data_IF_601625277731
#
_entry.id   IF_601625277731
#
_cell.length_a   1.000
_cell.length_b   1.000
_cell.length_c   1.000
_cell.angle_alpha   90.00
_cell.angle_beta   90.00
_cell.angle_gamma   90.00
#
_symmetry.space_group_name_H-M   'P 1'
#
loop_
_entity.id
_entity.type
_entity.pdbx_description
1 polymer ?
#
# COMPACT_ATOMS: atom_id res chain seq x y z
N UNK A 1 -25.61 20.73 17.95
CA UNK A 1 -24.01 20.78 17.90
C UNK A 1 -23.97 20.18 16.57
N UNK A 2 -23.45 21.01 15.67
CA UNK A 2 -23.32 20.82 14.10
C UNK A 2 -21.70 19.77 13.97
N UNK A 3 -21.67 18.74 13.27
CA UNK A 3 -20.73 18.04 12.42
C UNK A 3 -20.17 19.37 11.46
N UNK A 4 -18.61 19.28 11.95
CA UNK A 4 -17.99 19.47 11.41
C UNK A 4 -17.40 18.79 9.88
N UNK A 5 -17.69 20.00 8.74
CA UNK A 5 -17.64 19.11 7.38
C UNK A 5 -16.05 19.41 7.17
N UNK A 6 -15.52 18.07 6.98
CA UNK A 6 -14.13 17.78 6.64
C UNK A 6 -13.56 18.67 5.33
N UNK A 7 -12.59 19.48 5.18
CA UNK A 7 -12.50 20.59 3.90
C UNK A 7 -11.88 19.41 3.05
N UNK A 8 -12.24 18.86 1.68
CA UNK A 8 -11.53 17.80 0.91
C UNK A 8 -10.36 18.96 0.45
N UNK A 9 -9.02 19.12 -0.14
CA UNK A 9 -7.97 19.78 -0.75
C UNK A 9 -8.85 20.35 -1.74
N UNK A 10 -8.82 21.77 -1.67
CA UNK A 10 -9.14 22.42 -2.97
C UNK A 10 -8.19 22.31 -3.87
N UNK A 11 -8.10 21.69 -5.22
CA UNK A 11 -6.89 21.61 -6.21
C UNK A 11 -7.62 23.05 -6.84
N UNK A 12 -6.84 23.62 -7.29
CA UNK A 12 -7.19 24.78 -7.55
C UNK A 12 -7.86 25.20 -9.32
N UNK A 13 -8.23 26.19 -9.46
CA UNK A 13 -9.52 26.13 -10.76
C UNK A 13 -8.32 26.40 -11.96
N UNK A 14 -8.20 25.15 -12.67
CA UNK A 14 -7.53 25.01 -14.07
C UNK A 14 -7.09 23.57 -14.39
N UNK A 15 -7.99 22.19 -14.27
CA UNK A 15 -7.75 21.97 -15.54
C UNK A 15 -9.10 21.39 -16.49
N UNK A 16 -8.96 22.30 -17.15
CA UNK A 16 -10.79 22.74 -17.99
C UNK A 16 -10.04 21.35 -19.41
N UNK A 17 -11.17 20.13 -19.03
CA UNK A 17 -11.23 19.32 -19.82
C UNK A 17 -10.98 18.00 -19.74
N UNK A 18 -10.13 17.38 -18.60
CA UNK A 18 -10.36 16.06 -18.24
C UNK A 18 -11.43 15.56 -17.00
N UNK A 19 -12.11 14.61 -17.46
CA UNK A 19 -13.44 14.03 -16.37
C UNK A 19 -12.27 13.28 -15.38
N UNK A 20 -12.14 13.80 -14.35
CA UNK A 20 -11.94 13.13 -13.24
C UNK A 20 -12.59 11.71 -13.51
N UNK A 21 -11.99 10.89 -12.68
CA UNK A 21 -12.78 9.20 -12.73
C UNK A 21 -13.73 9.61 -11.49
N UNK A 22 -15.14 9.53 -11.75
CA UNK A 22 -16.09 9.51 -10.77
C UNK A 22 -15.98 8.48 -9.09
N UNK A 23 -15.52 7.34 -9.52
CA UNK A 23 -14.77 6.65 -8.38
C UNK A 23 -12.98 6.53 -8.62
N UNK A 24 -12.62 6.94 -7.84
CA UNK A 24 -11.14 6.57 -7.59
C UNK A 24 -10.66 7.06 -5.71
N UNK A 25 -9.38 6.25 -5.34
CA UNK A 25 -8.76 7.02 -4.98
C UNK A 25 -7.28 6.62 -4.74
N UNK A 26 -6.71 7.45 -3.98
CA UNK A 26 -5.12 7.59 -3.97
C UNK A 26 -4.94 7.48 -2.27
N UNK A 27 -4.07 6.68 -2.02
CA UNK A 27 -3.54 6.74 -0.40
C UNK A 27 -2.45 6.84 -0.56
N UNK A 28 -2.47 7.59 0.68
CA UNK A 28 -0.13 7.40 0.94
C UNK A 28 0.31 7.52 2.43
N UNK A 29 1.41 6.71 2.42
CA UNK A 29 1.52 6.22 3.81
C UNK A 29 1.59 7.25 4.76
N UNK A 30 1.43 6.74 6.20
CA UNK A 30 1.32 8.07 6.94
C UNK A 30 2.68 7.73 8.09
N UNK A 31 3.70 8.59 7.99
CA UNK A 31 4.65 8.28 9.13
C UNK A 31 4.48 8.11 10.29
N UNK A 32 4.80 7.08 11.19
CA UNK A 32 4.40 6.60 12.32
C UNK A 32 5.00 8.09 13.15
N UNK A 33 4.89 8.73 14.03
CA UNK A 33 5.54 9.05 15.47
C UNK A 33 4.86 8.26 16.48
N UNK A 34 6.10 7.11 16.39
CA UNK A 34 5.91 6.43 17.74
C UNK A 34 4.93 5.81 18.54
N UNK A 35 4.18 4.75 17.72
CA UNK A 35 3.48 3.83 18.40
C UNK A 35 3.33 2.59 17.69
N UNK A 36 3.90 1.56 17.90
CA UNK A 36 3.86 0.30 16.91
C UNK A 36 2.31 0.15 17.42
N UNK A 37 1.08 -0.17 16.75
CA UNK A 37 0.29 -1.26 16.61
C UNK A 37 0.69 -2.53 16.32
N UNK A 38 0.87 -3.73 17.31
CA UNK A 38 1.23 -4.62 17.77
C UNK A 38 0.84 -5.65 15.99
N UNK A 39 2.68 -5.89 15.48
CA UNK A 39 2.37 -7.10 14.37
C UNK A 39 1.82 -7.98 14.91
N UNK A 40 0.44 -8.41 14.57
CA UNK A 40 -0.28 -9.71 14.72
C UNK A 40 0.49 -10.99 13.02
N UNK A 41 1.81 -10.71 14.05
CA UNK A 41 2.29 -12.21 13.07
C UNK A 41 1.39 -13.02 13.23
N UNK A 42 0.67 -13.63 12.53
CA UNK A 42 0.53 -14.92 12.55
C UNK A 42 0.41 -15.22 10.70
N UNK A 43 1.38 -16.12 10.74
CA UNK A 43 1.34 -16.62 9.17
C UNK A 43 0.50 -17.99 8.64
N UNK A 44 -0.52 -17.81 9.18
CA UNK A 44 -1.27 -19.03 8.60
C UNK A 44 -2.69 -19.14 8.95
N UNK A 45 -3.32 -17.87 9.62
CA UNK A 45 -5.08 -17.57 9.78
C UNK A 45 -5.17 -16.58 8.70
N UNK A 46 -5.29 -16.05 7.69
CA UNK A 46 -5.85 -15.27 7.29
C UNK A 46 -5.51 -15.68 5.74
N UNK A 47 -4.76 -16.17 5.34
CA UNK A 47 -5.01 -16.52 3.81
C UNK A 47 -4.54 -15.67 2.85
N UNK A 48 -3.32 -14.89 3.27
CA UNK A 48 -2.29 -14.01 2.63
C UNK A 48 -0.98 -14.21 3.11
N UNK A 49 -0.14 -13.56 1.86
CA UNK A 49 1.33 -13.59 2.26
C UNK A 49 1.36 -12.00 2.86
N UNK A 50 3.04 -12.39 3.63
CA UNK A 50 3.31 -11.07 4.43
C UNK A 50 2.66 -10.49 5.27
N UNK A 51 2.69 -9.00 5.68
CA UNK A 51 2.39 -8.13 6.91
C UNK A 51 1.70 -7.00 5.77
N UNK A 52 0.09 -7.25 6.34
CA UNK A 52 -0.72 -6.08 5.70
C UNK A 52 0.15 -4.73 6.17
N UNK A 53 0.00 -3.55 5.19
CA UNK A 53 -0.10 -2.87 5.33
C UNK A 53 -1.99 -1.68 5.66
N UNK A 54 -1.39 -1.08 6.78
CA UNK A 54 -2.45 -0.38 7.27
C UNK A 54 -2.76 1.24 7.12
N UNK A 55 -1.37 1.81 7.52
CA UNK A 55 -1.50 2.56 7.93
C UNK A 55 -1.24 3.90 6.71
N UNK A 56 -2.45 4.21 6.12
CA UNK A 56 -2.98 5.11 4.96
C UNK A 56 -3.84 5.84 5.36
N UNK A 57 -3.37 7.10 4.89
CA UNK A 57 -4.71 8.89 5.46
C UNK A 57 -4.63 8.51 3.57
N UNK A 58 -6.26 9.24 3.33
CA UNK A 58 -7.12 9.52 2.35
C UNK A 58 -7.97 10.36 2.01
N UNK A 59 -7.59 11.49 3.30
CA UNK A 59 -8.06 12.73 3.12
C UNK A 59 -7.49 13.85 3.11
N UNK A 60 -6.65 13.87 3.30
CA UNK A 60 -5.15 14.85 3.17
C UNK A 60 -3.67 14.74 2.82
N UNK A 61 -3.26 16.25 2.45
CA UNK A 61 -2.26 16.10 1.77
C UNK A 61 -2.80 16.03 0.21
N UNK A 62 -1.74 14.98 -0.20
CA UNK A 62 -1.76 14.47 -1.59
C UNK A 62 -2.84 13.35 -1.98
N UNK A 63 -3.24 12.91 -0.92
CA UNK A 63 -4.76 11.51 -0.85
C UNK A 63 -6.05 11.94 -0.86
N UNK A 64 -6.74 11.16 -1.79
CA UNK A 64 -8.07 11.68 -1.97
C UNK A 64 -8.38 10.18 -1.96
N UNK A 65 -10.46 10.10 -1.55
CA UNK A 65 -11.36 9.17 -1.82
C UNK A 65 -12.44 9.62 -2.44
N UNK A 66 -12.63 9.47 -3.61
CA UNK A 66 -13.50 9.84 -4.79
C UNK A 66 -14.43 8.76 -4.57
N UNK A 67 -15.70 8.66 -4.24
CA UNK A 67 -17.06 7.61 -4.27
C UNK A 67 -16.02 6.11 -3.76
N UNK A 68 -14.82 6.35 -2.68
CA UNK A 68 -14.32 4.95 -2.54
C UNK A 68 -14.19 5.22 -1.06
N UNK A 69 -13.87 4.29 -0.16
CA UNK A 69 -13.80 4.26 1.41
C UNK A 69 -12.48 3.61 1.75
N UNK A 70 -11.77 4.19 2.75
CA UNK A 70 -10.63 3.62 3.25
C UNK A 70 -11.11 2.78 5.00
N UNK A 71 -11.09 1.64 5.07
CA UNK A 71 -11.30 1.04 6.34
C UNK A 71 -10.43 -0.17 7.20
N UNK A 72 -9.96 0.36 7.88
CA UNK A 72 -8.60 -0.61 8.44
C UNK A 72 -7.23 -1.26 7.37
N UNK A 73 -7.24 -0.23 6.40
CA UNK A 73 -6.26 -0.69 5.46
C UNK A 73 -6.83 -0.80 4.08
N UNK A 74 -8.23 -1.57 3.89
CA UNK A 74 -8.84 -1.90 3.19
C UNK A 74 -9.44 -0.67 2.06
N UNK A 75 -9.38 -0.50 0.72
CA UNK A 75 -10.11 -0.15 -0.19
C UNK A 75 -11.41 -0.30 -0.72
N UNK A 76 -12.69 0.10 -0.13
CA UNK A 76 -14.18 -0.34 -0.66
C UNK A 76 -13.96 0.23 -1.56
N UNK A 77 -14.93 -1.44 -2.89
CA UNK A 77 -15.75 -1.24 -3.70
C UNK A 77 -16.43 -0.78 -3.87
N UNK A 78 -17.34 1.04 -4.76
CA UNK A 78 -18.74 1.16 -4.27
C UNK A 78 -19.44 0.62 -5.62
N UNK A 79 -18.81 0.26 -7.04
CA UNK A 79 -19.76 -0.18 -8.10
C UNK A 79 -18.37 -1.16 -8.82
N UNK A 80 -19.51 -2.29 -9.05
CA UNK A 80 -18.72 -3.21 -10.55
C UNK A 80 -18.41 -2.21 -11.24
N UNK A 81 -17.04 -3.15 -12.13
CA UNK A 81 -16.55 -2.24 -13.03
C UNK A 81 -15.04 -2.88 -13.13
N UNK A 82 -14.41 -2.71 -14.00
CA UNK A 82 -12.77 -2.93 -14.69
C UNK A 82 -12.25 -1.52 -13.82
N UNK A 83 -11.24 -1.45 -12.70
CA UNK A 83 -10.53 -0.86 -11.94
C UNK A 83 -8.71 -0.97 -12.50
N UNK A 84 -8.76 0.47 -12.37
CA UNK A 84 -6.83 0.35 -12.73
C UNK A 84 -6.70 0.23 -11.08
N UNK A 85 -5.58 -0.97 -11.00
CA UNK A 85 -5.51 -0.83 -9.55
C UNK A 85 -3.78 -0.57 -9.37
N UNK A 86 -3.26 0.25 -8.62
CA UNK A 86 -1.75 0.41 -8.10
C UNK A 86 -1.54 0.63 -7.00
N UNK A 87 -0.21 0.32 -6.76
CA UNK A 87 0.78 0.38 -5.61
C UNK A 87 2.21 0.79 -5.77
N UNK A 88 2.88 1.72 -4.92
CA UNK A 88 4.31 2.06 -4.82
C UNK A 88 4.31 1.62 -3.23
N UNK A 89 5.60 0.75 -2.81
CA UNK A 89 6.25 0.45 -1.54
C UNK A 89 7.45 1.08 -1.62
N UNK A 90 8.24 1.61 -0.42
CA UNK A 90 9.49 1.86 -0.51
C UNK A 90 10.24 1.37 0.76
N UNK A 91 11.33 0.19 0.41
CA UNK A 91 11.74 -0.42 1.19
C UNK A 91 13.08 0.62 1.38
N UNK A 92 13.43 0.61 2.76
CA UNK A 92 14.82 1.05 3.43
C UNK A 92 15.11 0.10 4.50
N UNK A 93 16.11 -0.52 3.79
CA UNK A 93 16.60 -1.73 4.53
C UNK A 93 18.15 -1.06 5.24
N UNK A 94 18.14 -1.45 6.31
CA UNK A 94 19.36 -1.00 7.57
C UNK A 94 20.83 -1.44 6.79
N UNK A 95 21.60 -1.12 7.06
CA UNK A 95 23.21 -1.19 6.58
C UNK A 95 23.71 -2.68 7.97
N UNK A 96 23.85 -3.23 7.12
CA UNK A 96 24.89 -4.45 8.35
C UNK A 96 26.22 -3.85 8.39
N UNK A 97 26.47 -3.67 9.86
CA UNK A 97 27.92 -3.27 10.10
C UNK A 97 28.92 -4.00 9.97
N UNK A 98 30.22 -3.84 9.46
CA UNK A 98 31.31 -4.99 9.34
C UNK A 98 31.77 -5.75 10.28
N UNK A 99 31.06 -5.40 11.53
CA UNK A 99 31.58 -6.47 12.55
C UNK A 99 31.39 -7.78 13.06
N UNK A 100 30.14 -8.26 12.27
CA UNK A 100 29.71 -9.52 12.19
C UNK A 100 30.51 -10.16 11.51
N UNK A 101 31.74 -10.74 12.09
CA UNK A 101 33.25 -10.94 11.20
C UNK A 101 32.65 -11.91 10.01
N UNK A 102 33.37 -11.97 9.17
CA UNK A 102 33.95 -12.98 8.33
C UNK A 102 32.97 -14.09 7.74
N UNK A 103 31.68 -14.69 8.38
CA UNK A 103 31.04 -15.81 8.12
C UNK A 103 29.53 -15.46 8.14
N UNK A 104 29.22 -14.19 8.24
CA UNK A 104 27.45 -13.54 7.33
C UNK A 104 27.51 -13.88 6.39
N UNK A 105 27.03 -15.06 5.79
CA UNK A 105 26.48 -15.68 4.36
C UNK A 105 26.02 -14.51 3.75
N UNK A 106 26.23 -14.25 2.65
CA UNK A 106 25.64 -13.22 2.05
C UNK A 106 23.67 -13.59 1.99
N UNK A 107 22.84 -13.35 2.71
CA UNK A 107 21.74 -12.75 2.95
C UNK A 107 21.05 -12.46 2.09
N UNK A 108 20.44 -12.87 1.16
CA UNK A 108 19.62 -12.54 0.44
C UNK A 108 18.56 -11.99 1.26
N UNK A 109 18.43 -10.69 1.10
CA UNK A 109 16.28 -10.32 1.08
C UNK A 109 15.47 -10.06 0.24
N UNK A 110 14.16 -10.94 0.09
CA UNK A 110 13.09 -11.11 -0.85
C UNK A 110 12.46 -9.60 -0.64
N UNK A 111 12.37 -8.74 -1.37
CA UNK A 111 11.68 -7.50 -0.74
C UNK A 111 10.29 -7.91 -2.02
N UNK A 112 9.04 -8.06 -1.24
CA UNK A 112 7.59 -8.59 -1.81
C UNK A 112 6.83 -7.52 -1.92
N UNK A 113 6.02 -6.68 -2.77
CA UNK A 113 4.33 -6.07 -2.61
C UNK A 113 3.69 -7.10 -3.12
N UNK A 114 2.57 -7.74 -2.39
CA UNK A 114 1.35 -7.92 -3.05
C UNK A 114 0.24 -7.14 -3.36
N UNK A 115 -1.05 -7.35 -3.87
CA UNK A 115 -2.03 -6.38 -4.19
C UNK A 115 -2.79 -7.77 -4.33
N UNK A 116 -3.97 -7.37 -3.04
CA UNK A 116 -5.17 -8.57 -2.83
C UNK A 116 -6.09 -8.23 -3.38
N UNK A 117 -7.69 -8.82 -3.19
CA UNK A 117 -8.92 -8.41 -3.46
C UNK A 117 -9.82 -9.16 -2.42
N UNK A 118 -10.64 -8.66 -1.52
CA UNK A 118 -11.23 -9.81 -0.52
C UNK A 118 -12.92 -9.64 -0.90
N UNK A 119 -13.37 -10.78 -0.97
CA UNK A 119 -14.84 -10.57 -1.15
C UNK A 119 -15.65 -10.90 0.00
N UNK A 120 -16.93 -10.82 -0.10
CA UNK A 120 -17.90 -11.59 1.01
C UNK A 120 -18.41 -12.99 0.87
N UNK A 121 -18.16 -13.53 -0.59
CA UNK A 121 -18.94 -15.08 -1.27
C UNK A 121 -17.62 -15.62 -0.78
N UNK A 122 -16.10 -15.25 -0.69
CA UNK A 122 -15.54 -16.18 -0.64
C UNK A 122 -14.30 -16.35 0.66
N UNK A 123 -13.67 -17.59 1.12
CA UNK A 123 -13.37 -16.98 2.43
C UNK A 123 -11.83 -16.77 2.46
N UNK A 124 -11.07 -16.46 1.63
CA UNK A 124 -9.50 -16.03 1.71
C UNK A 124 -9.85 -14.49 0.34
N UNK A 125 -8.52 -14.02 1.04
CA UNK A 125 -8.41 -12.95 0.14
C UNK A 125 -7.74 -13.78 -1.36
N UNK A 126 -7.36 -13.01 -2.54
CA UNK A 126 -7.37 -13.60 -3.46
C UNK A 126 -6.35 -12.55 -4.42
N UNK A 127 -5.01 -13.43 -4.79
CA UNK A 127 -3.83 -12.24 -4.91
C UNK A 127 -4.00 -11.76 -6.48
N UNK A 128 -4.27 -10.67 -6.82
CA UNK A 128 -4.24 -9.72 -8.07
C UNK A 128 -3.11 -9.68 -8.69
N UNK A 129 -2.21 -9.15 -7.84
CA UNK A 129 -0.54 -9.20 -8.42
C UNK A 129 0.30 -8.71 -7.39
N UNK A 130 1.35 -9.30 -7.69
CA UNK A 130 2.91 -10.06 -7.20
C UNK A 130 3.81 -9.05 -8.35
N UNK A 131 4.95 -8.58 -6.94
CA UNK A 131 5.98 -7.93 -7.56
C UNK A 131 7.15 -8.18 -6.30
N UNK A 132 8.39 -8.56 -7.47
CA UNK A 132 9.35 -9.16 -5.71
C UNK A 132 10.79 -8.60 -6.45
N UNK A 133 11.70 -8.21 -5.80
CA UNK A 133 12.61 -8.00 -5.99
C UNK A 133 14.31 -8.22 -4.57
N UNK A 134 15.33 -9.29 -5.17
CA UNK A 134 16.02 -9.99 -4.46
C UNK A 134 17.10 -9.16 -4.37
N UNK A 135 17.39 -8.80 -3.28
CA UNK A 135 18.75 -8.15 -3.03
C UNK A 135 19.80 -8.36 -2.21
N UNK A 136 20.91 -8.46 -2.48
CA UNK A 136 21.79 -8.32 -1.35
C UNK A 136 21.42 -7.47 -0.10
N UNK A 137 21.91 -7.58 1.27
CA UNK A 137 22.15 -6.58 2.10
C UNK A 137 22.98 -5.50 1.97
N UNK A 138 22.55 -4.02 2.16
CA UNK A 138 23.93 -3.28 1.83
C UNK A 138 24.85 -3.28 2.72
N UNK A 139 25.83 -2.95 2.29
CA UNK A 139 27.27 -3.29 3.23
C UNK A 139 27.40 -1.58 3.56
N UNK A 140 28.20 -1.27 4.90
CA UNK A 140 28.83 0.05 4.89
C UNK A 140 27.65 1.10 5.61
N UNK A 141 27.84 2.03 5.51
CA UNK A 141 26.91 3.18 6.34
C UNK A 141 25.82 3.54 5.97
N UNK A 142 25.56 3.09 4.81
CA UNK A 142 24.21 4.04 3.79
C UNK A 142 23.13 2.73 3.66
N UNK A 143 21.98 2.90 4.00
CA UNK A 143 20.68 2.03 3.82
C UNK A 143 20.35 1.74 2.40
N UNK A 144 19.93 0.85 2.14
CA UNK A 144 19.74 0.24 0.88
C UNK A 144 18.51 0.65 0.61
N UNK A 145 18.24 1.11 -0.85
CA UNK A 145 16.66 2.39 -0.80
C UNK A 145 15.93 1.71 -2.26
N UNK A 146 14.77 1.00 -2.12
CA UNK A 146 14.27 0.20 -3.27
C UNK A 146 13.08 0.44 -3.03
N UNK A 147 12.31 1.34 -4.39
CA UNK A 147 10.99 1.23 -5.02
C UNK A 147 10.28 0.13 -5.65
N UNK A 148 9.26 -0.48 -5.30
CA UNK A 148 8.40 -1.11 -6.03
C UNK A 148 7.11 -0.57 -6.03
N UNK A 149 7.26 -0.47 -7.54
CA UNK A 149 5.58 -0.18 -8.37
C UNK A 149 4.68 -1.20 -8.87
N UNK A 150 4.19 -1.55 -8.61
CA UNK A 150 3.46 -2.19 -9.62
C UNK A 150 1.74 -1.77 -10.30
N UNK A 151 1.25 -2.17 -11.19
CA UNK A 151 -0.07 -1.83 -11.30
C UNK A 151 -0.80 -2.93 -12.59
N UNK A 152 -2.15 -2.57 -12.50
CA UNK A 152 -2.73 -3.90 -13.27
C UNK A 152 -4.12 -3.12 -13.70
N UNK A 153 -5.03 -3.74 -14.00
CA UNK A 153 -7.17 -3.75 -14.61
C UNK A 153 -7.38 -5.36 -13.67
N UNK A 154 -8.50 -5.09 -12.93
CA UNK A 154 -9.43 -6.23 -12.21
C UNK A 154 -10.79 -5.63 -12.38
N UNK A 155 -11.32 -6.71 -12.59
CA UNK A 155 -13.37 -6.55 -12.39
C UNK A 155 -13.11 -6.54 -10.72
N UNK A 156 -13.98 -5.64 -10.65
CA UNK A 156 -14.62 -5.62 -9.29
C UNK A 156 -15.74 -5.26 -9.02
N UNK A 157 -16.53 -5.95 -7.60
CA UNK A 157 -17.79 -6.06 -7.67
C UNK A 157 -18.33 -5.27 -6.31
N UNK A 158 -19.21 -4.50 -5.91
CA UNK A 158 -19.46 -3.85 -5.10
C UNK A 158 -19.01 -4.62 -3.50
N UNK A 159 -18.63 -3.77 -3.09
CA UNK A 159 -18.00 -4.28 -1.68
C UNK A 159 -16.65 -5.03 -1.57
N UNK A 160 -16.05 -5.19 -3.06
CA UNK A 160 -15.10 -6.20 -2.83
C UNK A 160 -13.74 -5.12 -2.26
N UNK A 161 -13.26 -5.42 -1.47
CA UNK A 161 -12.21 -4.85 -0.32
C UNK A 161 -10.47 -5.02 -1.22
N UNK A 162 -10.03 -4.43 -1.75
CA UNK A 162 -8.76 -4.11 -2.21
C UNK A 162 -7.65 -3.62 -0.94
N UNK A 163 -6.55 -4.17 -0.74
CA UNK A 163 -5.19 -3.83 0.05
C UNK A 163 -3.88 -4.27 -0.22
N UNK A 164 -2.64 -3.81 0.44
CA UNK A 164 -1.36 -4.63 0.04
C UNK A 164 -1.10 -4.78 1.26
N UNK A 165 -0.19 -6.02 0.68
CA UNK A 165 0.59 -6.40 1.91
C UNK A 165 2.29 -6.40 1.25
N UNK A 166 3.40 -6.55 2.14
CA UNK A 166 4.57 -6.52 2.11
C UNK A 166 5.20 -7.77 2.78
N UNK A 167 6.47 -8.37 2.17
CA UNK A 167 7.34 -9.17 3.00
C UNK A 167 7.48 -8.73 4.34
N UNK A 168 7.99 -7.59 4.46
CA UNK A 168 7.78 -7.09 6.02
C UNK A 168 7.65 -5.50 5.93
N UNK A 169 7.25 -4.78 7.03
CA UNK A 169 6.51 -3.72 7.06
C UNK A 169 7.34 -2.85 7.71
N UNK A 170 8.00 -3.25 8.95
CA UNK A 170 8.87 -2.63 9.42
C UNK A 170 9.91 -2.16 8.48
N UNK A 171 10.63 -2.38 7.78
CA UNK A 171 11.67 -2.10 6.63
C UNK A 171 10.91 -0.92 5.13
N UNK A 172 9.61 -0.82 5.44
CA UNK A 172 8.44 -0.37 4.57
C UNK A 172 8.42 1.37 5.00
N UNK A 173 8.44 2.57 4.32
CA UNK A 173 8.79 3.42 4.75
C UNK A 173 7.54 4.58 4.25
N UNK A 174 6.78 5.04 5.69
CA UNK A 174 5.25 5.15 5.21
C UNK A 174 5.42 6.74 5.34
N UNK A 175 5.84 7.54 5.00
CA UNK A 175 6.20 8.53 4.24
C UNK A 175 4.90 8.81 3.04
N UNK A 176 3.94 9.83 3.07
CA UNK A 176 2.96 9.67 2.19
C UNK A 176 3.62 10.07 0.44
N UNK A 177 5.11 10.35 0.53
CA UNK A 177 5.64 10.63 -1.32
C UNK A 177 6.62 9.31 -1.27
N UNK A 178 6.68 8.18 -0.35
CA UNK A 178 7.61 6.92 -0.49
C UNK A 178 6.65 6.10 -0.91
N UNK A 179 5.13 5.63 -0.27
CA UNK A 179 4.53 4.52 -0.34
C UNK A 179 3.04 5.49 -0.56
N UNK A 180 2.46 4.61 -1.87
CA UNK A 180 0.94 5.08 -1.72
C UNK A 180 0.34 3.65 -2.26
N UNK A 181 -1.03 4.01 -2.25
CA UNK A 181 -1.96 2.69 -3.01
C UNK A 181 -3.17 3.75 -3.76
N UNK A 182 -3.61 3.06 -4.48
CA UNK A 182 -4.63 3.63 -5.17
C UNK A 182 -5.45 2.85 -5.89
N UNK A 183 -6.71 3.01 -6.37
CA UNK A 183 -7.17 2.47 -7.64
C UNK A 183 -8.87 3.18 -8.26
N UNK A 184 -8.46 3.42 -9.48
CA UNK A 184 -9.92 4.02 -10.48
C UNK A 184 -10.88 3.76 -11.05
N UNK A 185 -12.05 3.56 -11.36
CA UNK A 185 -12.94 2.57 -11.90
C UNK A 185 -12.30 3.49 -13.29
N UNK A 186 -12.29 2.42 -14.15
CA UNK A 186 -11.70 2.54 -16.14
C UNK A 186 -12.91 2.36 -17.06
N UNK A 187 -13.91 1.38 -16.91
CA UNK A 187 -15.23 0.91 -17.10
C UNK A 187 -15.95 0.12 -16.75
#
# INVERSE_FOLDING_TARGET
GTLGAGVLPILGPGVRGVPFPKVAAHVTGVASSTKDPAAESSWSCRGYFGERVVAWEGQRGLSFLQNMELRGGELLVPKAGLYYIYAQTYFRLPSVGETEGDGAEDEGAELVQYIYKKMSSYTGPILLMKSSRSVCWPRGQEPGLFSLHQAGTAFLQPADRLFVTVSNASTTEMDGRASYFGAFLVG
#
